data_IF_090649651508
#
_entry.id   IF_090649651508
#
_cell.length_a   1.000
_cell.length_b   1.000
_cell.length_c   1.000
_cell.angle_alpha   90.00
_cell.angle_beta   90.00
_cell.angle_gamma   90.00
#
_symmetry.space_group_name_H-M   'P 1'
#
loop_
_entity.id
_entity.type
_entity.pdbx_description
1 polymer ?
#
# COMPACT_ATOMS: atom_id res chain seq x y z
N UNK A 1 -25.37 10.90 20.68
CA UNK A 1 -24.32 10.03 19.97
C UNK A 1 -23.48 9.20 21.15
N UNK A 2 -23.05 7.90 20.58
CA UNK A 2 -22.31 7.00 21.71
C UNK A 2 -21.03 7.34 21.75
N UNK A 3 -20.63 7.75 22.83
CA UNK A 3 -19.62 8.71 23.55
C UNK A 3 -17.89 7.28 23.18
N UNK A 4 -17.21 7.70 22.34
CA UNK A 4 -15.86 6.96 21.34
C UNK A 4 -14.90 7.53 22.22
N UNK A 5 -14.07 7.00 22.71
CA UNK A 5 -12.50 6.85 22.93
C UNK A 5 -11.54 6.66 21.99
N UNK A 6 -10.41 7.42 21.69
CA UNK A 6 -9.41 7.26 20.82
C UNK A 6 -8.27 6.80 21.08
N UNK A 7 -8.12 5.28 20.47
CA UNK A 7 -6.70 4.91 20.67
C UNK A 7 -5.53 4.55 19.84
N UNK A 8 -5.03 4.98 19.39
CA UNK A 8 -3.77 5.30 18.57
C UNK A 8 -4.44 5.82 17.16
N UNK A 9 -4.37 5.52 15.98
CA UNK A 9 -5.92 6.25 15.32
C UNK A 9 -6.87 6.02 15.07
N UNK A 10 -7.30 5.10 15.93
CA UNK A 10 -8.70 4.53 16.16
C UNK A 10 -9.78 5.02 16.83
N UNK A 11 -10.76 5.45 16.57
CA UNK A 11 -11.89 5.81 17.68
C UNK A 11 -12.69 4.23 18.00
N UNK A 12 -12.72 3.76 18.93
CA UNK A 12 -13.72 2.73 19.39
C UNK A 12 -14.69 3.56 20.36
N UNK A 13 -15.84 2.12 20.26
CA UNK A 13 -16.94 2.39 21.75
C UNK A 13 -16.75 2.46 22.64
N UNK A 14 -16.69 3.85 23.59
CA UNK A 14 -16.51 4.06 24.87
C UNK A 14 -17.01 2.71 25.87
N UNK A 15 -17.93 1.84 25.57
CA UNK A 15 -18.84 0.88 26.01
C UNK A 15 -17.72 -0.48 26.18
N UNK A 16 -16.48 -0.30 25.55
CA UNK A 16 -15.35 -0.86 25.07
C UNK A 16 -14.12 -0.65 25.99
N UNK A 17 -14.21 -2.15 27.18
CA UNK A 17 -12.83 -2.33 28.21
C UNK A 17 -11.65 -2.39 27.31
N UNK A 18 -10.61 -1.59 27.40
CA UNK A 18 -9.58 -2.20 26.99
C UNK A 18 -8.28 -2.54 27.60
N UNK A 19 -7.79 -4.03 27.62
CA UNK A 19 -7.04 -4.85 27.94
C UNK A 19 -5.48 -4.43 27.67
N UNK A 20 -4.93 -4.50 26.26
CA UNK A 20 -3.95 -3.92 26.48
C UNK A 20 -3.58 -3.05 24.39
N UNK A 21 -2.39 -2.82 24.81
CA UNK A 21 -1.58 -2.14 23.83
C UNK A 21 -0.27 -2.99 23.59
N UNK A 22 -0.12 -2.98 22.45
CA UNK A 22 1.16 -3.37 21.88
C UNK A 22 1.69 -2.03 20.84
N UNK A 23 3.03 -1.52 21.46
CA UNK A 23 4.09 -0.41 20.64
C UNK A 23 5.33 -0.48 19.58
N UNK A 24 5.61 -0.15 18.54
CA UNK A 24 7.04 -0.29 18.41
C UNK A 24 6.66 1.31 18.37
N UNK A 25 8.13 2.00 19.04
CA UNK A 25 8.54 3.81 19.02
C UNK A 25 7.38 4.21 18.97
N UNK A 26 6.76 5.23 18.32
CA UNK A 26 5.09 5.63 18.72
C UNK A 26 4.02 5.28 18.23
N UNK A 27 4.44 4.34 17.04
CA UNK A 27 3.17 3.31 16.64
C UNK A 27 2.94 2.20 17.34
N UNK A 28 1.33 2.38 17.47
CA UNK A 28 0.39 1.05 18.06
C UNK A 28 0.98 0.09 16.86
N UNK A 29 1.00 -1.45 17.32
CA UNK A 29 0.55 -2.26 16.26
C UNK A 29 -0.30 -3.33 16.33
N UNK A 30 -0.39 -3.45 17.64
CA UNK A 30 -2.01 -4.20 18.31
C UNK A 30 -2.72 -3.20 19.60
N UNK A 31 -3.37 -3.57 19.30
CA UNK A 31 -4.32 -3.14 20.66
C UNK A 31 -5.59 -4.29 20.69
N UNK A 32 -5.82 -4.39 22.08
CA UNK A 32 -7.01 -5.63 21.87
C UNK A 32 -7.89 -4.88 23.36
N UNK A 33 -9.38 -5.51 22.76
CA UNK A 33 -10.29 -4.77 23.64
C UNK A 33 -11.33 -6.20 24.22
N UNK A 34 -12.62 -5.88 25.04
CA UNK A 34 -13.33 -6.97 25.70
C UNK A 34 -14.56 -5.29 25.19
N UNK A 35 -15.34 -6.25 24.41
CA UNK A 35 -16.81 -5.63 24.16
C UNK A 35 -18.09 -5.86 24.93
N UNK A 36 -18.68 -5.07 24.99
CA UNK A 36 -19.94 -5.22 26.28
C UNK A 36 -20.23 -6.56 25.77
N UNK A 37 -20.22 -7.78 25.02
CA UNK A 37 -20.73 -8.81 24.86
C UNK A 37 -19.75 -9.70 25.31
N UNK A 38 -18.29 -9.47 25.70
CA UNK A 38 -17.09 -10.12 26.79
C UNK A 38 -17.01 -10.89 25.66
N UNK A 39 -16.68 -10.25 24.06
CA UNK A 39 -16.12 -10.95 23.10
C UNK A 39 -14.50 -9.96 23.11
N UNK A 40 -13.22 -11.17 22.99
CA UNK A 40 -12.25 -10.19 22.80
C UNK A 40 -12.49 -9.96 21.21
N UNK A 41 -11.51 -8.60 20.97
CA UNK A 41 -11.27 -7.61 19.66
C UNK A 41 -9.77 -7.82 19.89
N UNK A 42 -9.34 -8.43 18.67
CA UNK A 42 -7.73 -7.98 18.85
C UNK A 42 -7.64 -7.55 17.73
N UNK A 43 -6.78 -6.12 17.41
CA UNK A 43 -6.80 -5.44 16.24
C UNK A 43 -5.15 -5.57 15.89
N UNK A 44 -4.95 -5.67 14.69
CA UNK A 44 -3.29 -5.19 13.99
C UNK A 44 -2.99 -4.32 13.46
N UNK A 45 -2.07 -4.04 13.39
CA UNK A 45 -2.13 -2.39 12.16
C UNK A 45 -2.60 -2.94 10.81
N UNK A 46 -1.76 -4.27 10.53
CA UNK A 46 -1.77 -4.93 9.21
C UNK A 46 -3.05 -5.27 8.85
N UNK A 47 -3.90 -6.13 9.74
CA UNK A 47 -5.24 -6.23 9.58
C UNK A 47 -6.20 -5.26 9.11
N UNK A 48 -6.19 -4.43 9.96
CA UNK A 48 -6.99 -2.88 10.07
C UNK A 48 -6.92 -2.20 8.75
N UNK A 49 -5.53 -1.74 7.98
CA UNK A 49 -5.20 -1.56 6.79
C UNK A 49 -5.77 -2.25 5.61
N UNK A 50 -5.79 -3.52 5.89
CA UNK A 50 -5.68 -4.62 4.87
C UNK A 50 -7.41 -5.07 4.81
N UNK A 51 -8.39 -4.14 5.93
CA UNK A 51 -9.91 -4.34 6.15
C UNK A 51 -10.05 -6.14 6.26
N UNK A 52 -9.72 -6.73 7.11
CA UNK A 52 -9.50 -7.85 7.30
C UNK A 52 -10.13 -8.33 8.59
N UNK A 53 -10.44 -7.19 9.20
CA UNK A 53 -11.39 -7.49 10.43
C UNK A 53 -10.72 -7.68 11.65
N UNK A 54 -10.94 -8.04 12.84
CA UNK A 54 -10.19 -8.37 14.08
C UNK A 54 -9.77 -10.01 13.93
N UNK A 55 -8.63 -10.29 14.41
CA UNK A 55 -8.08 -11.55 14.64
C UNK A 55 -9.05 -12.73 15.10
N UNK A 56 -9.62 -13.36 14.65
CA UNK A 56 -10.60 -14.62 15.11
C UNK A 56 -9.49 -15.67 15.70
N UNK A 57 -9.82 -15.96 16.58
CA UNK A 57 -8.81 -17.53 17.47
C UNK A 57 -8.67 -18.07 16.54
N UNK A 58 -10.24 -18.32 16.15
CA UNK A 58 -9.91 -20.05 14.46
C UNK A 58 -9.29 -19.26 13.73
N UNK A 59 -7.60 -19.31 13.66
CA UNK A 59 -7.05 -19.62 12.50
C UNK A 59 -7.68 -20.27 11.49
N UNK A 60 -8.61 -19.67 10.61
CA UNK A 60 -9.28 -20.87 9.19
C UNK A 60 -8.40 -20.35 8.51
N UNK A 61 -7.77 -21.55 8.05
CA UNK A 61 -6.55 -22.05 6.89
C UNK A 61 -7.42 -21.11 5.73
N UNK A 62 -6.70 -20.03 5.35
CA UNK A 62 -7.08 -19.29 3.90
C UNK A 62 -7.78 -19.95 2.87
N UNK A 63 -8.71 -20.16 2.32
CA UNK A 63 -9.33 -21.00 1.49
C UNK A 63 -8.55 -20.28 0.51
N UNK A 64 -8.02 -20.80 -0.78
CA UNK A 64 -7.32 -20.11 -1.71
C UNK A 64 -7.98 -18.64 -2.09
N UNK A 65 -7.79 -18.12 -1.74
CA UNK A 65 -8.39 -16.54 -2.03
C UNK A 65 -7.91 -16.44 -3.37
N UNK A 66 -8.06 -16.68 -4.76
CA UNK A 66 -7.12 -16.37 -5.74
C UNK A 66 -8.13 -15.24 -6.41
N UNK A 67 -9.76 -15.19 -6.20
CA UNK A 67 -10.59 -14.41 -6.87
C UNK A 67 -11.57 -13.39 -5.49
N UNK A 68 -11.00 -12.05 -5.46
CA UNK A 68 -11.63 -10.84 -4.93
C UNK A 68 -11.88 -10.13 -5.47
N UNK A 69 -12.09 -9.79 -6.72
CA UNK A 69 -12.22 -8.49 -7.62
C UNK A 69 -13.21 -7.20 -6.54
N UNK A 70 -13.59 -7.58 -5.39
CA UNK A 70 -14.44 -6.30 -5.16
C UNK A 70 -13.26 -5.84 -3.72
N UNK A 71 -12.07 -6.52 -3.74
CA UNK A 71 -11.47 -5.93 -3.14
C UNK A 71 -10.00 -4.94 -3.78
N UNK A 72 -9.81 -4.10 -3.19
CA UNK A 72 -8.63 -3.03 -3.53
C UNK A 72 -7.19 -4.08 -3.44
N UNK A 73 -6.96 -5.25 -2.35
CA UNK A 73 -5.89 -6.11 -2.16
C UNK A 73 -5.41 -6.77 -3.52
N UNK A 74 -6.67 -7.46 -3.99
CA UNK A 74 -6.82 -8.32 -5.15
C UNK A 74 -6.33 -7.61 -6.11
N UNK A 75 -6.56 -6.32 -7.07
CA UNK A 75 -6.34 -5.31 -7.61
C UNK A 75 -4.75 -4.85 -7.49
N UNK A 76 -4.09 -4.51 -5.94
CA UNK A 76 -2.78 -4.39 -5.51
C UNK A 76 -1.39 -5.44 -6.30
N UNK A 77 -2.45 -6.60 -5.57
CA UNK A 77 -1.63 -7.99 -6.20
C UNK A 77 -1.44 -8.19 -7.98
N UNK A 78 -2.49 -8.05 -8.61
CA UNK A 78 -3.09 -8.24 -9.62
C UNK A 78 -1.62 -7.15 -10.51
N UNK A 79 -1.53 -5.75 -9.96
CA UNK A 79 -0.51 -5.07 -10.80
C UNK A 79 0.60 -5.06 -10.44
N UNK A 80 1.44 -5.92 -9.09
CA UNK A 80 2.53 -6.22 -8.59
C UNK A 80 2.65 -7.52 -9.64
N UNK A 81 1.81 -8.18 -10.00
CA UNK A 81 2.18 -9.78 -10.77
C UNK A 81 2.40 -8.79 -12.18
N UNK A 82 1.37 -8.11 -12.51
CA UNK A 82 1.96 -7.93 -13.90
C UNK A 82 2.68 -7.01 -14.28
N UNK A 83 3.31 -6.31 -13.44
CA UNK A 83 4.94 -5.50 -13.55
C UNK A 83 6.41 -6.10 -13.03
N UNK A 84 5.89 -7.33 -12.55
CA UNK A 84 6.77 -8.13 -12.14
C UNK A 84 7.28 -9.09 -13.30
N UNK A 85 6.20 -9.67 -14.11
CA UNK A 85 6.49 -10.06 -15.36
C UNK A 85 7.21 -9.25 -16.56
N UNK A 86 6.56 -7.78 -16.87
CA UNK A 86 7.34 -7.14 -17.39
C UNK A 86 8.87 -6.83 -17.09
N UNK A 87 9.16 -6.82 -15.77
CA UNK A 87 10.83 -6.56 -15.92
C UNK A 87 11.91 -8.12 -15.85
N UNK A 88 10.74 -9.42 -15.47
CA UNK A 88 11.43 -10.68 -15.56
C UNK A 88 11.74 -10.71 -17.41
N UNK A 89 10.35 -10.26 -17.66
CA UNK A 89 10.79 -10.35 -19.56
C UNK A 89 11.32 -9.55 -19.83
N UNK A 90 11.68 -8.14 -19.45
CA UNK A 90 13.16 -7.59 -19.74
C UNK A 90 14.26 -7.58 -19.33
N UNK A 91 14.22 -8.22 -18.33
CA UNK A 91 15.68 -8.40 -18.02
C UNK A 91 15.73 -10.14 -19.25
N UNK A 92 14.93 -11.00 -19.08
CA UNK A 92 15.08 -12.26 -20.00
C UNK A 92 15.61 -11.68 -21.43
N UNK A 93 15.28 -10.55 -21.75
CA UNK A 93 15.64 -10.18 -23.13
C UNK A 93 17.20 -9.99 -23.16
N UNK A 94 17.58 -9.08 -22.15
CA UNK A 94 18.48 -8.29 -22.08
C UNK A 94 19.43 -9.53 -21.62
N UNK A 95 19.53 -10.57 -21.07
CA UNK A 95 20.14 -11.88 -20.82
C UNK A 95 20.37 -12.54 -22.15
N UNK A 96 19.32 -13.15 -23.01
CA UNK A 96 19.75 -13.55 -24.16
C UNK A 96 20.33 -12.61 -25.14
N UNK A 97 20.63 -11.28 -25.01
CA UNK A 97 21.04 -10.74 -26.34
C UNK A 97 20.36 -10.10 -27.39
N UNK A 98 19.11 -9.81 -26.75
CA UNK A 98 18.05 -9.06 -27.68
C UNK A 98 18.50 -7.87 -28.02
N UNK A 99 18.52 -7.31 -29.44
CA UNK A 99 18.85 -5.56 -30.08
C UNK A 99 18.04 -4.91 -30.12
N UNK A 100 17.30 -5.53 -29.72
CA UNK A 100 15.95 -3.91 -29.72
C UNK A 100 15.70 -3.48 -28.54
N UNK A 101 16.31 -2.43 -28.25
CA UNK A 101 16.86 -1.40 -27.18
C UNK A 101 15.22 -1.09 -27.49
N UNK A 102 14.71 -0.73 -27.55
CA UNK A 102 13.34 0.49 -27.73
C UNK A 102 12.36 -0.93 -27.12
N UNK A 103 12.00 -1.71 -27.24
CA UNK A 103 11.55 -2.82 -26.75
C UNK A 103 12.07 -3.10 -25.29
N UNK A 104 13.18 -3.11 -25.49
CA UNK A 104 13.12 -3.67 -23.65
C UNK A 104 12.56 -2.45 -22.74
N UNK A 105 13.00 -1.40 -23.06
CA UNK A 105 12.74 -0.02 -22.37
C UNK A 105 11.28 0.07 -22.35
N UNK A 106 10.31 0.26 -23.10
CA UNK A 106 9.00 -0.22 -23.30
C UNK A 106 8.68 -0.96 -22.75
N UNK A 107 9.08 -1.84 -22.59
CA UNK A 107 8.82 -3.17 -21.29
C UNK A 107 8.94 -3.05 -19.72
N UNK A 108 10.20 -2.49 -19.97
CA UNK A 108 10.50 -1.96 -18.67
C UNK A 108 9.24 -0.79 -18.14
N UNK A 109 9.32 0.25 -19.34
CA UNK A 109 8.77 1.43 -18.59
C UNK A 109 7.51 0.60 -18.60
N UNK A 110 6.70 0.11 -19.13
CA UNK A 110 5.18 -0.30 -19.01
C UNK A 110 5.62 -1.11 -17.59
N UNK A 111 6.15 -2.00 -17.43
CA UNK A 111 6.50 -2.60 -16.01
C UNK A 111 6.21 -1.28 -14.36
N UNK A 112 6.58 -0.45 -15.00
CA UNK A 112 6.84 0.76 -13.83
C UNK A 112 5.71 1.27 -13.68
N UNK A 113 4.93 1.77 -15.17
CA UNK A 113 3.41 2.26 -14.81
C UNK A 113 2.56 1.22 -13.80
N UNK A 114 2.68 0.09 -13.73
CA UNK A 114 1.98 -1.22 -13.04
C UNK A 114 2.49 -0.93 -11.87
N UNK A 115 3.66 -1.06 -11.66
CA UNK A 115 4.16 -1.06 -10.02
C UNK A 115 3.75 0.11 -9.46
N UNK A 116 4.17 1.44 -10.26
CA UNK A 116 3.54 3.15 -9.48
C UNK A 116 2.22 3.16 -9.14
N UNK A 117 1.14 2.35 -10.27
CA UNK A 117 -0.17 1.86 -9.82
C UNK A 117 -0.52 1.02 -8.33
N UNK A 118 0.33 -0.06 -8.47
CA UNK A 118 0.44 -0.47 -6.96
C UNK A 118 0.72 0.21 -5.95
N UNK A 119 2.02 0.90 -5.82
CA UNK A 119 2.27 1.47 -4.68
C UNK A 119 1.62 2.78 -4.39
N UNK A 120 0.48 3.71 -5.37
CA UNK A 120 -0.42 4.38 -5.35
C UNK A 120 -1.33 3.83 -4.62
N UNK A 121 -1.97 2.38 -4.75
CA UNK A 121 -3.08 1.95 -4.54
C UNK A 121 -2.91 1.27 -2.67
N UNK A 122 -1.77 0.90 -2.86
CA UNK A 122 -1.58 0.60 -1.35
C UNK A 122 -1.35 2.07 -0.31
N UNK A 123 -0.42 3.58 -1.36
CA UNK A 123 -0.80 4.32 -0.28
C UNK A 123 -2.13 5.21 -0.09
N UNK A 124 -2.98 4.83 -1.25
CA UNK A 124 -4.51 5.08 -1.14
C UNK A 124 -5.19 4.10 0.10
N UNK A 125 -5.05 2.57 0.11
CA UNK A 125 -5.66 2.08 0.95
C UNK A 125 -5.19 2.44 2.71
N UNK A 126 -3.84 2.80 2.83
CA UNK A 126 -3.44 3.79 3.95
C UNK A 126 -4.10 4.53 4.21
N UNK A 127 -4.43 5.70 3.76
CA UNK A 127 -4.96 7.04 3.89
C UNK A 127 -6.69 7.08 4.62
N UNK A 128 -6.95 5.77 4.00
CA UNK A 128 -8.31 5.69 3.70
C UNK A 128 -8.70 4.44 4.55
N UNK A 129 -7.86 4.05 5.52
CA UNK A 129 -8.07 2.73 6.24
C UNK A 129 -9.04 3.39 6.92
N UNK A 130 -10.21 2.72 7.99
CA UNK A 130 -11.64 3.12 8.53
C UNK A 130 -10.05 3.75 10.05
N UNK A 131 -10.86 5.01 10.44
CA UNK A 131 -10.87 5.42 11.50
C UNK A 131 -11.97 5.32 13.04
N UNK A 132 -12.72 5.15 12.49
CA UNK A 132 -13.47 5.08 14.11
C UNK A 132 -13.99 3.25 13.17
N UNK A 133 -14.72 2.62 14.52
CA UNK A 133 -15.39 1.73 14.61
C UNK A 133 -17.13 1.54 15.44
N UNK A 134 -18.34 0.96 14.93
CA UNK A 134 -19.03 0.87 15.70
C UNK A 134 -18.70 0.07 16.98
N UNK A 135 -19.81 0.06 17.41
CA UNK A 135 -20.59 -1.03 18.84
C UNK A 135 -20.41 -2.50 18.47
N UNK A 136 -20.90 -3.00 17.52
CA UNK A 136 -20.24 -4.02 17.18
C UNK A 136 -19.48 -4.89 16.22
N UNK A 137 -18.04 -3.64 15.98
CA UNK A 137 -16.86 -4.00 16.06
C UNK A 137 -16.57 -3.71 13.92
N UNK A 138 -17.69 -3.32 13.53
CA UNK A 138 -17.47 -3.00 12.45
C UNK A 138 -16.74 -1.84 11.89
N UNK A 139 -16.34 -1.33 10.83
CA UNK A 139 -15.27 -0.26 10.44
C UNK A 139 -16.12 0.70 9.84
N UNK A 140 -16.47 1.84 10.20
CA UNK A 140 -17.37 2.96 10.36
C UNK A 140 -16.78 3.48 8.79
N UNK A 141 -17.59 3.67 7.76
CA UNK A 141 -16.95 4.20 6.41
C UNK A 141 -16.33 5.64 6.22
N UNK A 142 -15.44 6.06 5.99
CA UNK A 142 -14.54 7.15 5.66
C UNK A 142 -15.37 7.90 5.48
N UNK A 143 -16.10 9.37 5.92
CA UNK A 143 -17.26 10.05 5.50
C UNK A 143 -16.69 10.74 3.92
N UNK A 144 -15.49 10.80 4.16
CA UNK A 144 -14.68 11.56 2.57
C UNK A 144 -13.53 10.58 1.84
N UNK A 145 -13.15 9.91 1.26
CA UNK A 145 -12.15 9.53 0.76
C UNK A 145 -11.22 10.63 0.18
N UNK A 146 -9.89 10.39 0.41
CA UNK A 146 -9.14 11.24 0.39
C UNK A 146 -8.22 10.65 -0.89
N UNK A 147 -7.63 11.19 -1.46
CA UNK A 147 -6.29 10.86 -2.66
C UNK A 147 -5.00 10.91 -2.14
N UNK A 148 -5.38 11.99 -1.64
CA UNK A 148 -3.65 12.70 -1.00
C UNK A 148 -3.61 12.81 0.72
N UNK A 149 -3.07 12.64 1.52
CA UNK A 149 -2.90 12.58 2.84
C UNK A 149 -1.79 12.36 3.68
N UNK A 150 -1.35 13.17 4.85
CA UNK A 150 -0.43 13.73 5.39
C UNK A 150 -0.74 12.74 6.93
N UNK A 151 0.05 11.55 7.04
CA UNK A 151 -0.57 10.63 8.47
C UNK A 151 0.87 10.76 8.95
N UNK A 152 1.67 11.00 9.67
CA UNK A 152 2.96 10.39 10.00
C UNK A 152 2.94 9.78 11.39
N UNK A 153 1.74 9.52 11.90
CA UNK A 153 1.49 9.27 13.12
C UNK A 153 1.30 7.49 13.07
N UNK A 154 1.33 7.04 11.75
CA UNK A 154 0.35 6.05 11.48
C UNK A 154 1.47 5.22 10.72
N UNK A 155 2.26 4.00 11.26
CA UNK A 155 3.41 3.05 10.99
C UNK A 155 2.40 2.61 9.90
N UNK A 156 1.54 2.46 9.39
CA UNK A 156 0.73 2.32 7.95
C UNK A 156 0.89 2.81 6.29
N UNK A 157 1.18 4.14 6.90
CA UNK A 157 1.79 5.90 6.39
C UNK A 157 3.12 5.62 5.68
N UNK A 158 3.93 5.23 7.12
CA UNK A 158 5.35 5.16 6.55
C UNK A 158 5.56 3.62 6.10
N UNK A 159 4.90 2.73 5.94
CA UNK A 159 5.36 1.46 5.06
C UNK A 159 4.61 1.97 3.50
N UNK A 160 4.02 3.07 3.06
CA UNK A 160 3.21 2.82 1.76
C UNK A 160 4.02 4.13 1.41
N UNK A 161 4.07 5.19 2.20
CA UNK A 161 4.30 6.41 1.48
C UNK A 161 5.61 6.26 0.75
N UNK A 162 6.58 6.32 1.65
CA UNK A 162 8.11 6.06 0.51
C UNK A 162 8.34 5.02 -0.51
N UNK A 163 7.59 3.61 -0.45
CA UNK A 163 6.89 2.72 -1.34
C UNK A 163 6.73 3.51 -2.13
N UNK A 164 5.45 4.41 -2.12
CA UNK A 164 5.10 5.00 -3.61
C UNK A 164 5.93 5.98 -4.31
N UNK A 165 6.48 7.04 -3.49
CA UNK A 165 7.91 8.12 -4.17
C UNK A 165 8.77 7.01 -4.65
N UNK A 166 9.27 5.27 -3.77
CA UNK A 166 10.13 4.95 -4.89
C UNK A 166 9.68 4.28 -5.77
N UNK A 167 8.48 4.00 -5.91
CA UNK A 167 7.66 3.65 -7.49
C UNK A 167 7.62 4.67 -8.81
N UNK A 168 7.47 6.18 -8.28
CA UNK A 168 7.80 7.02 -8.61
C UNK A 168 8.78 7.47 -8.95
N UNK A 169 9.76 7.54 -8.45
CA UNK A 169 10.75 7.39 -8.83
C UNK A 169 10.97 6.49 -10.04
N UNK A 170 11.05 5.83 -9.60
CA UNK A 170 11.65 4.48 -10.58
C UNK A 170 10.90 4.66 -12.03
N UNK A 171 9.30 4.49 -11.89
CA UNK A 171 8.71 5.06 -13.17
C UNK A 171 9.70 6.24 -14.24
N UNK A 172 10.09 7.59 -13.49
CA UNK A 172 10.29 8.42 -14.29
C UNK A 172 12.30 8.29 -14.62
N UNK A 173 12.81 7.25 -13.73
CA UNK A 173 14.06 6.68 -14.35
C UNK A 173 13.80 5.45 -15.78
N UNK A 174 12.87 5.04 -16.28
CA UNK A 174 12.21 4.04 -16.89
C UNK A 174 12.14 4.83 -18.31
N UNK A 175 10.95 6.04 -17.90
CA UNK A 175 10.18 6.73 -19.04
C UNK A 175 11.65 7.36 -19.60
N UNK A 176 12.71 8.24 -18.75
CA UNK A 176 13.89 8.55 -19.29
C UNK A 176 14.35 7.70 -20.04
N UNK A 177 15.00 6.67 -19.44
CA UNK A 177 15.36 5.99 -20.36
C UNK A 177 14.92 5.37 -21.84
N UNK A 178 13.37 5.27 -21.72
CA UNK A 178 12.51 5.19 -23.11
C UNK A 178 12.76 6.32 -23.88
N UNK A 179 12.38 7.40 -23.43
CA UNK A 179 12.55 8.19 -24.01
C UNK A 179 13.73 8.64 -24.99
N UNK A 180 14.81 8.71 -24.22
CA UNK A 180 16.82 8.28 -24.73
C UNK A 180 16.90 7.63 -25.88
N UNK A 181 16.19 6.86 -25.53
CA UNK A 181 16.12 5.85 -27.00
C UNK A 181 15.39 5.92 -27.94
N UNK A 182 14.45 7.13 -27.86
CA UNK A 182 13.83 7.75 -29.05
C UNK A 182 14.14 8.92 -29.35
N UNK A 183 14.49 10.18 -28.66
CA UNK A 183 15.49 10.80 -28.72
C UNK A 183 16.86 11.03 -28.59
N UNK A 184 17.56 10.22 -29.79
CA UNK A 184 19.14 11.27 -30.08
C UNK A 184 19.50 11.54 -29.03
N UNK A 185 20.28 10.29 -28.32
CA UNK A 185 20.81 11.18 -26.70
C UNK A 185 22.00 11.72 -26.90
N UNK A 186 22.07 13.34 -27.04
CA UNK A 186 23.46 13.52 -27.06
C UNK A 186 23.03 14.82 -25.99
N UNK A 187 21.68 15.81 -26.27
CA UNK A 187 21.32 17.10 -25.83
C UNK A 187 20.67 17.51 -24.56
N UNK A 188 20.38 16.29 -24.00
CA UNK A 188 19.97 16.59 -22.42
C UNK A 188 20.06 16.69 -21.46
N UNK A 189 21.73 15.90 -21.33
CA UNK A 189 22.73 15.83 -20.32
C UNK A 189 23.72 16.65 -20.18
N UNK A 190 23.71 17.57 -21.36
CA UNK A 190 24.69 18.94 -21.62
C UNK A 190 24.18 20.21 -20.70
N UNK A 191 23.00 20.68 -20.49
CA UNK A 191 22.41 21.80 -19.74
C UNK A 191 21.71 21.50 -18.40
N UNK A 192 22.22 20.24 -17.50
CA UNK A 192 21.86 20.62 -16.10
C UNK A 192 23.12 20.87 -15.89
N UNK A 193 23.40 21.99 -15.44
CA UNK A 193 24.39 22.54 -14.41
C UNK A 193 25.30 21.69 -13.46
N UNK A 194 26.16 21.14 -13.64
CA UNK A 194 26.91 20.29 -12.60
C UNK A 194 26.96 21.32 -11.19
N UNK A 195 26.30 21.34 -10.07
CA UNK A 195 26.74 21.79 -9.04
C UNK A 195 27.49 21.00 -8.42
N UNK A 196 28.51 21.88 -8.11
CA UNK A 196 29.76 21.32 -7.30
C UNK A 196 29.66 21.83 -6.23
#
# INVERSE_FOLDING_TARGET
>A
MASTIKRGSINFPADWEHIESQQIGPFVTRITHLRGDQTRDVRTSRRHRKQFGPETEKKKRPKLLLWRPSSLNWWIALLFMIGSWHFISGSVLVLVGFSNEYLIDLIFFTGSIFFTSAGYSQYYQSINAPEAIDSEGHPLAVAKRRFLGWQPKRIDFWATFPQFLGTLAFNVSTFAAFISVQWLGYDILVWVPDYV
#
